data_IF_343667047325
#
_entry.id   IF_343667047325
#
_cell.length_a   1.000
_cell.length_b   1.000
_cell.length_c   1.000
_cell.angle_alpha   90.00
_cell.angle_beta   90.00
_cell.angle_gamma   90.00
#
_symmetry.space_group_name_H-M   'P 1'
#
loop_
_entity.id
_entity.type
_entity.pdbx_description
1 polymer ?
#
# COMPACT_ATOMS: atom_id res chain seq x y z
N UNK A 1 23.72 -0.21 10.43
CA UNK A 1 22.42 -0.37 10.07
C UNK A 1 21.56 -0.27 11.07
N UNK A 2 20.29 0.68 11.19
CA UNK A 2 19.10 1.19 12.14
C UNK A 2 18.38 0.75 11.50
N UNK A 3 16.96 -0.51 12.70
CA UNK A 3 16.09 -0.80 12.41
C UNK A 3 14.86 -0.24 13.42
N UNK A 4 13.75 0.95 13.48
CA UNK A 4 13.41 1.40 13.82
C UNK A 4 11.85 1.35 13.68
N UNK A 5 10.81 0.30 14.66
CA UNK A 5 9.79 0.48 14.49
C UNK A 5 8.71 1.75 14.96
N UNK A 6 8.53 2.33 14.12
CA UNK A 6 7.96 3.86 14.24
C UNK A 6 5.78 3.84 14.83
N UNK A 7 5.25 2.99 14.54
CA UNK A 7 3.74 2.49 14.54
C UNK A 7 3.08 1.06 14.59
N UNK A 8 2.80 0.49 15.53
CA UNK A 8 2.30 -0.57 14.85
C UNK A 8 0.62 -0.91 15.91
N UNK A 9 -0.09 -1.84 15.45
CA UNK A 9 -1.71 -2.47 15.97
C UNK A 9 -1.17 -2.27 17.67
N UNK A 10 -0.41 -2.98 17.88
CA UNK A 10 -0.38 -2.52 19.46
C UNK A 10 0.02 -1.66 20.37
N UNK A 11 0.11 -0.50 19.67
CA UNK A 11 0.19 0.87 20.17
C UNK A 11 -1.07 1.08 19.82
N UNK A 12 -2.08 0.59 19.66
CA UNK A 12 -3.22 1.61 19.68
C UNK A 12 -4.35 2.15 18.57
N UNK A 13 -3.59 1.98 17.53
CA UNK A 13 -3.92 2.38 15.96
C UNK A 13 -3.06 1.21 15.17
N UNK A 14 -3.92 0.87 13.73
CA UNK A 14 -3.74 0.15 12.79
C UNK A 14 -2.71 0.59 12.37
N UNK A 15 -1.57 0.46 12.10
CA UNK A 15 -0.49 0.14 11.25
C UNK A 15 0.84 -0.75 11.71
N UNK A 16 1.93 -0.26 10.50
CA UNK A 16 2.80 -1.16 10.20
C UNK A 16 4.14 -0.31 9.51
N UNK A 17 4.85 0.47 10.56
CA UNK A 17 5.41 1.57 9.93
C UNK A 17 6.96 1.37 10.80
N UNK A 18 7.94 1.23 9.71
CA UNK A 18 9.23 1.19 10.08
C UNK A 18 10.06 1.95 9.52
N UNK A 19 10.98 2.38 10.32
CA UNK A 19 12.35 3.01 9.87
C UNK A 19 13.89 2.69 9.49
N UNK A 20 14.00 2.36 8.65
CA UNK A 20 15.13 1.23 7.88
C UNK A 20 15.90 2.54 7.60
N UNK A 21 17.51 2.42 8.78
CA UNK A 21 18.22 3.20 8.04
C UNK A 21 19.68 2.70 7.82
N UNK A 22 19.84 2.97 6.58
CA UNK A 22 21.71 2.75 6.28
C UNK A 22 22.63 3.86 6.48
N UNK A 23 23.74 3.89 6.19
CA UNK A 23 24.47 5.10 5.58
C UNK A 23 24.22 5.96 4.46
N UNK A 24 23.47 5.45 3.51
CA UNK A 24 23.07 5.79 2.10
C UNK A 24 21.30 6.50 1.83
N UNK A 25 20.63 5.60 2.92
CA UNK A 25 19.38 5.69 2.77
C UNK A 25 18.75 5.55 4.11
N UNK A 26 17.53 6.32 4.21
CA UNK A 26 16.28 6.26 5.23
C UNK A 26 14.84 5.86 4.61
N UNK A 27 14.85 4.86 4.99
CA UNK A 27 13.52 4.13 4.21
C UNK A 27 12.26 4.34 5.88
N UNK A 28 11.47 4.82 5.07
CA UNK A 28 10.45 4.68 6.34
C UNK A 28 9.34 4.01 5.33
N UNK A 29 9.19 2.80 5.61
CA UNK A 29 7.86 1.76 5.32
C UNK A 29 6.88 2.04 6.09
N UNK A 30 5.48 1.70 4.62
CA UNK A 30 4.62 1.88 4.92
C UNK A 30 3.93 3.02 6.16
N UNK A 31 4.16 4.45 5.91
CA UNK A 31 3.83 5.51 6.90
C UNK A 31 2.11 5.95 6.49
N UNK A 32 1.63 4.98 7.33
CA UNK A 32 -0.29 4.98 7.54
C UNK A 32 -0.30 4.37 9.13
N UNK A 33 -1.72 5.28 9.34
CA UNK A 33 -2.39 4.81 10.68
C UNK A 33 -3.59 5.28 10.27
N UNK A 34 -4.56 4.26 10.85
CA UNK A 34 -6.28 3.86 10.72
C UNK A 34 -6.18 3.98 12.27
N UNK A 35 -7.60 4.22 12.78
CA UNK A 35 -8.56 3.91 13.84
C UNK A 35 -8.44 2.31 13.89
N UNK A 36 -8.70 2.33 15.68
CA UNK A 36 -9.22 0.31 15.77
C UNK A 36 -10.47 0.51 15.08
N UNK A 37 -10.70 -0.77 14.93
CA UNK A 37 -12.04 -1.23 14.47
C UNK A 37 -13.03 -0.69 15.53
N UNK A 38 -14.90 -0.82 15.62
CA UNK A 38 -15.81 -0.32 16.26
C UNK A 38 -15.48 -1.96 18.00
N UNK A 39 -14.83 -2.89 17.35
CA UNK A 39 -14.62 -3.96 17.98
C UNK A 39 -13.74 -4.10 18.91
N UNK A 40 -12.93 -2.97 18.57
CA UNK A 40 -11.46 -3.29 19.35
C UNK A 40 -11.79 -2.43 21.12
N UNK A 41 -11.04 -3.12 21.81
CA UNK A 41 -11.93 -2.78 23.11
C UNK A 41 -11.25 -1.64 24.17
N UNK A 42 -11.48 -0.44 23.26
CA UNK A 42 -11.10 0.70 23.92
C UNK A 42 -12.37 1.46 23.85
N UNK A 43 -12.66 2.60 24.62
CA UNK A 43 -13.37 3.82 24.42
C UNK A 43 -13.21 4.77 22.76
N UNK A 44 -13.83 5.14 22.10
CA UNK A 44 -13.55 5.64 21.24
C UNK A 44 -12.62 7.33 21.22
N UNK A 45 -12.75 7.52 22.35
CA UNK A 45 -11.64 8.71 22.51
C UNK A 45 -10.74 8.59 22.20
N UNK A 46 -10.22 7.21 23.28
CA UNK A 46 -8.89 6.40 23.54
C UNK A 46 -8.62 5.66 21.96
N UNK A 47 -9.25 5.28 20.87
CA UNK A 47 -8.79 5.29 19.75
C UNK A 47 -8.28 6.06 18.74
N UNK A 48 -9.05 7.32 19.08
CA UNK A 48 -8.64 8.80 18.50
C UNK A 48 -7.62 9.28 18.71
N UNK A 49 -7.39 9.22 20.32
CA UNK A 49 -6.00 9.86 20.65
C UNK A 49 -4.73 8.94 20.36
N UNK A 50 -5.02 8.06 20.24
CA UNK A 50 -3.67 6.84 19.49
C UNK A 50 -3.50 7.00 18.06
N UNK A 51 -4.17 6.91 17.44
CA UNK A 51 -4.56 7.73 15.87
C UNK A 51 -3.53 8.95 15.71
N UNK A 52 -3.91 9.83 16.58
CA UNK A 52 -2.74 11.25 16.76
C UNK A 52 -1.57 10.84 17.15
N UNK A 53 -1.51 9.95 18.11
CA UNK A 53 0.01 9.85 18.11
C UNK A 53 0.31 9.14 17.00
N UNK A 54 -0.08 8.52 16.84
CA UNK A 54 0.64 8.08 15.66
C UNK A 54 0.70 8.26 14.34
N UNK A 55 -0.15 9.41 13.93
CA UNK A 55 -0.07 10.50 12.97
C UNK A 55 1.14 11.09 13.49
N UNK A 56 1.18 11.40 14.55
CA UNK A 56 2.55 11.97 15.14
C UNK A 56 3.68 11.50 14.91
N UNK A 57 4.35 10.44 15.23
CA UNK A 57 5.22 9.74 15.10
C UNK A 57 5.34 9.31 14.13
N UNK A 58 4.71 9.43 12.83
CA UNK A 58 4.76 9.24 11.29
C UNK A 58 5.27 10.39 10.81
N UNK A 59 4.50 11.01 11.14
CA UNK A 59 5.00 12.68 10.33
C UNK A 59 6.62 13.31 10.81
N UNK A 60 6.87 13.15 12.03
CA UNK A 60 8.11 13.00 12.67
C UNK A 60 9.32 12.70 12.06
N UNK A 61 9.04 11.20 11.91
CA UNK A 61 9.32 10.15 11.28
C UNK A 61 9.79 10.19 10.02
N UNK A 62 8.95 10.95 9.17
CA UNK A 62 8.89 11.12 7.32
C UNK A 62 9.94 12.35 7.37
N UNK A 63 10.05 13.00 7.88
CA UNK A 63 10.93 14.75 8.36
C UNK A 63 12.24 13.90 7.46
N UNK A 64 12.94 12.82 8.55
CA UNK A 64 14.32 12.45 8.42
C UNK A 64 14.19 11.19 7.48
N UNK A 65 13.22 11.09 6.59
CA UNK A 65 12.80 9.98 5.68
C UNK A 65 13.62 10.39 4.32
N UNK A 66 14.57 9.70 3.39
CA UNK A 66 15.04 10.39 2.31
C UNK A 66 13.79 9.44 1.21
N UNK A 67 13.19 7.93 1.55
CA UNK A 67 13.08 6.95 1.08
C UNK A 67 11.04 6.96 1.43
N UNK A 68 10.49 6.41 0.58
CA UNK A 68 8.99 5.82 1.60
C UNK A 68 8.63 4.55 0.40
N UNK A 69 8.62 3.34 1.23
CA UNK A 69 8.02 2.27 0.84
C UNK A 69 6.49 2.27 1.30
N UNK A 70 5.46 2.00 0.21
CA UNK A 70 4.14 1.69 0.19
C UNK A 70 3.62 -0.21 -0.27
N UNK A 71 3.85 -0.87 0.71
CA UNK A 71 3.54 -2.47 0.52
C UNK A 71 2.10 -2.49 -0.27
N UNK A 72 1.33 -1.89 0.80
CA UNK A 72 -0.28 -1.44 -0.02
C UNK A 72 -1.31 -0.59 0.31
N UNK A 73 -2.70 -0.91 -0.44
CA UNK A 73 -2.82 0.39 -0.65
C UNK A 73 -4.45 0.27 0.25
N UNK A 74 -3.92 0.45 1.60
CA UNK A 74 -4.44 0.55 2.53
C UNK A 74 -4.17 1.48 3.68
N UNK A 75 -5.17 2.33 4.29
CA UNK A 75 -4.95 3.52 4.85
C UNK A 75 -3.96 3.34 6.10
N UNK A 76 -3.86 2.30 6.43
CA UNK A 76 -3.03 1.96 7.93
C UNK A 76 -1.93 1.75 7.20
N UNK A 77 -1.53 1.88 5.87
CA UNK A 77 -0.27 1.53 5.30
C UNK A 77 -0.01 2.79 4.42
N UNK A 78 -0.52 3.61 4.28
CA UNK A 78 -0.02 5.11 3.81
C UNK A 78 -1.36 6.29 3.76
N UNK A 79 -1.07 7.56 4.26
CA UNK A 79 -1.82 8.58 4.26
C UNK A 79 -1.90 9.27 3.63
N UNK A 80 -3.23 9.10 2.35
CA UNK A 80 -3.23 10.75 1.36
C UNK A 80 -3.81 11.89 1.29
N UNK A 81 -3.95 11.64 2.55
CA UNK A 81 -4.37 13.03 3.40
C UNK A 81 -3.75 13.96 4.24
N UNK A 82 -2.04 13.39 3.89
CA UNK A 82 -0.94 14.06 4.14
C UNK A 82 -0.25 14.63 3.35
N UNK A 83 -0.20 15.06 2.11
CA UNK A 83 0.32 15.26 1.22
C UNK A 83 2.11 15.29 1.13
N UNK A 84 2.20 15.96 2.61
CA UNK A 84 3.60 16.51 2.99
C UNK A 84 4.81 15.43 3.78
N UNK A 85 3.89 14.11 3.73
CA UNK A 85 4.73 12.93 4.32
C UNK A 85 5.55 12.35 2.99
N UNK A 86 4.93 13.03 1.57
CA UNK A 86 5.54 12.21 0.29
C UNK A 86 6.67 12.85 -0.23
N UNK A 87 6.34 14.40 0.02
CA UNK A 87 7.21 15.43 -0.76
C UNK A 87 8.34 15.42 -0.49
N UNK A 88 9.17 15.08 -2.00
CA UNK A 88 10.81 15.23 -1.55
C UNK A 88 11.80 13.57 -1.56
N UNK A 89 10.45 12.48 -1.95
CA UNK A 89 11.12 11.34 -1.29
C UNK A 89 11.14 10.35 -2.51
N UNK A 90 12.25 9.66 -2.93
CA UNK A 90 12.10 9.07 -3.54
C UNK A 90 11.14 7.66 -3.48
N UNK A 91 9.90 7.26 -3.94
CA UNK A 91 8.90 6.54 -3.29
C UNK A 91 8.85 5.47 -4.42
N UNK A 92 8.62 4.28 -3.44
CA UNK A 92 8.82 2.54 -3.40
C UNK A 92 7.49 2.09 -3.34
N UNK A 93 6.56 1.92 -4.85
CA UNK A 93 5.40 1.94 -4.79
C UNK A 93 4.74 0.24 -4.73
N UNK A 94 4.03 -0.35 -4.74
CA UNK A 94 3.57 -1.83 -4.78
C UNK A 94 2.73 -1.15 -6.33
N UNK A 95 3.18 -2.46 -7.11
CA UNK A 95 2.62 -2.06 -8.41
C UNK A 95 0.91 -1.94 -9.03
N UNK A 96 0.90 -0.41 -9.22
CA UNK A 96 -0.58 -0.09 -9.09
C UNK A 96 -1.34 -0.70 -10.41
N UNK A 97 -0.73 -1.65 -10.87
CA UNK A 97 -1.31 -2.33 -12.13
C UNK A 97 -1.87 -3.57 -11.85
N UNK A 98 -1.10 -4.43 -11.20
CA UNK A 98 -1.57 -6.15 -11.38
C UNK A 98 -1.05 -6.57 -9.70
N UNK A 99 -1.33 -7.97 -9.79
CA UNK A 99 -1.58 -8.14 -8.37
C UNK A 99 -2.03 -7.68 -7.34
N UNK A 100 -3.16 -6.96 -7.32
CA UNK A 100 -3.41 -5.84 -6.26
C UNK A 100 -5.19 -6.17 -6.42
N UNK A 101 -6.10 -6.17 -5.56
CA UNK A 101 -7.56 -6.19 -5.69
C UNK A 101 -8.42 -4.86 -6.24
N UNK A 102 -9.52 -4.79 -6.69
CA UNK A 102 -9.93 -3.69 -7.23
C UNK A 102 -9.94 -2.78 -6.03
N UNK A 103 -10.19 -2.68 -4.81
CA UNK A 103 -10.26 -1.41 -3.86
C UNK A 103 -9.01 -1.07 -4.01
N UNK A 104 -7.53 -2.10 -3.68
CA UNK A 104 -6.02 -1.42 -4.34
C UNK A 104 -6.00 -1.07 -5.40
N UNK A 105 -6.71 -1.45 -6.30
CA UNK A 105 -6.48 -0.72 -8.15
C UNK A 105 -7.26 0.57 -7.93
N UNK A 106 -8.03 1.12 -7.57
CA UNK A 106 -8.94 2.14 -7.58
C UNK A 106 -7.82 3.55 -6.15
N UNK A 107 -7.62 2.92 -5.06
CA UNK A 107 -6.59 3.98 -3.89
C UNK A 107 -5.72 3.78 -4.74
N UNK A 108 -5.17 3.28 -5.12
CA UNK A 108 -3.53 3.57 -6.00
C UNK A 108 -3.75 4.25 -7.36
N UNK A 109 -4.81 5.17 -8.02
CA UNK A 109 -4.73 5.73 -8.72
C UNK A 109 -5.19 7.13 -7.98
N UNK A 110 -6.33 6.94 -7.14
CA UNK A 110 -6.49 8.53 -6.42
C UNK A 110 -5.13 8.96 -6.01
N UNK A 111 -4.59 7.96 -4.80
CA UNK A 111 -3.01 8.28 -4.33
C UNK A 111 -2.30 8.87 -5.40
N UNK A 112 -1.81 8.17 -6.49
CA UNK A 112 -0.99 8.58 -8.05
C UNK A 112 -1.59 10.05 -8.29
N UNK A 113 -2.46 9.81 -8.50
CA UNK A 113 -3.09 10.98 -9.65
C UNK A 113 -3.03 12.29 -8.35
N UNK A 114 -2.69 12.46 -7.58
CA UNK A 114 -3.05 13.62 -6.26
C UNK A 114 -1.81 13.91 -6.23
N UNK A 115 -0.63 12.48 -5.73
CA UNK A 115 0.77 13.07 -5.05
C UNK A 115 1.58 14.01 -6.78
N UNK A 116 0.96 13.19 -8.06
CA UNK A 116 1.62 14.06 -9.03
C UNK A 116 1.12 15.03 -9.33
N UNK A 117 -0.47 15.53 -9.18
CA UNK A 117 -0.85 16.62 -9.33
C UNK A 117 -0.04 18.01 -7.92
N UNK A 118 -0.03 17.34 -7.26
CA UNK A 118 0.82 18.09 -6.23
C UNK A 118 2.10 18.76 -6.62
N UNK A 119 2.85 17.98 -7.20
CA UNK A 119 4.37 18.39 -7.89
C UNK A 119 4.44 19.01 -9.14
N UNK A 120 2.56 19.13 -9.92
CA UNK A 120 2.74 19.98 -10.86
C UNK A 120 3.17 19.01 -12.21
N UNK A 121 3.15 18.16 -12.04
CA UNK A 121 2.77 16.53 -12.96
C UNK A 121 2.06 16.06 -13.56
N UNK A 122 1.67 15.78 -14.65
CA UNK A 122 0.67 15.16 -15.21
C UNK A 122 0.52 13.67 -15.26
N UNK A 123 -1.13 13.20 -14.34
CA UNK A 123 -1.36 11.71 -14.43
C UNK A 123 -1.46 11.26 -15.49
N UNK A 124 -1.08 10.41 -15.99
CA UNK A 124 -1.18 9.25 -17.02
C UNK A 124 -1.21 7.95 -17.22
N UNK A 125 -2.67 7.42 -17.87
CA UNK A 125 -2.15 6.13 -17.97
C UNK A 125 -1.97 5.48 -19.55
N UNK A 126 -1.42 4.50 -19.51
CA UNK A 126 -1.71 3.40 -20.76
C UNK A 126 -2.48 2.45 -21.08
N UNK A 127 -2.30 1.81 -22.42
CA UNK A 127 -3.06 0.39 -22.46
C UNK A 127 -2.27 -0.56 -21.48
N UNK A 128 -3.00 -1.48 -21.14
CA UNK A 128 -2.06 -2.52 -20.36
C UNK A 128 -1.04 -3.41 -21.53
N UNK A 129 -0.58 -3.81 -20.82
CA UNK A 129 0.35 -4.83 -21.61
C UNK A 129 -0.04 -6.15 -21.84
N UNK A 130 -1.13 -6.39 -21.65
CA UNK A 130 -1.78 -7.56 -22.15
C UNK A 130 -1.49 -8.95 -21.56
N UNK A 131 -0.86 -8.68 -20.77
CA UNK A 131 -0.03 -10.34 -20.12
C UNK A 131 -0.72 -10.95 -19.47
N UNK A 132 -0.43 -12.33 -19.48
CA UNK A 132 -1.06 -13.64 -18.67
C UNK A 132 -0.43 -13.72 -17.37
N UNK A 133 -1.33 -14.20 -16.67
CA UNK A 133 -1.63 -14.38 -15.41
C UNK A 133 -1.50 -15.69 -14.96
N UNK A 134 -1.23 -16.61 -14.47
CA UNK A 134 -1.49 -18.33 -14.34
C UNK A 134 -2.05 -18.13 -12.96
N UNK A 135 -2.66 -19.48 -12.77
CA UNK A 135 -3.19 -19.74 -11.35
C UNK A 135 -2.05 -19.87 -10.16
N UNK A 136 -1.98 -19.36 -9.21
CA UNK A 136 -0.89 -18.84 -8.39
C UNK A 136 -0.76 -20.22 -8.08
N UNK A 137 -1.86 -21.01 -7.66
CA UNK A 137 -1.47 -22.31 -7.18
C UNK A 137 -0.61 -23.61 -8.29
N UNK A 138 -0.48 -23.00 -9.42
CA UNK A 138 0.71 -24.06 -10.25
C UNK A 138 1.70 -23.84 -9.59
N UNK A 139 2.46 -22.26 -9.52
CA UNK A 139 3.52 -22.12 -8.88
C UNK A 139 3.74 -22.75 -7.46
N UNK A 140 2.84 -23.32 -6.70
CA UNK A 140 3.07 -23.90 -4.71
C UNK A 140 2.34 -25.13 -5.07
N UNK A 141 3.17 -26.10 -5.26
CA UNK A 141 2.69 -27.74 -5.08
C UNK A 141 2.59 -28.06 -3.99
N UNK A 142 3.22 -27.93 -2.83
CA UNK A 142 2.80 -27.93 -1.21
C UNK A 142 1.59 -27.81 -1.41
N UNK A 143 0.71 -26.15 -1.65
CA UNK A 143 -0.23 -25.57 -1.22
C UNK A 143 -1.30 -26.26 -2.12
N UNK A 144 -0.87 -26.97 -3.00
CA UNK A 144 -1.85 -27.56 -3.88
C UNK A 144 -2.06 -28.78 -3.23
N UNK A 145 -1.68 -29.65 -2.39
CA UNK A 145 -2.04 -30.82 -1.83
C UNK A 145 -2.75 -30.41 -0.31
N UNK A 146 -2.76 -29.56 0.33
CA UNK A 146 -3.60 -29.52 1.49
C UNK A 146 -5.10 -29.57 1.25
N UNK A 147 -5.79 -30.16 2.16
CA UNK A 147 -7.24 -30.27 1.94
C UNK A 147 -7.75 -28.67 2.77
N UNK A 148 -8.20 -29.15 1.58
CA UNK A 148 -9.07 -27.58 1.29
C UNK A 148 -10.57 -27.87 0.83
N UNK A 149 -11.37 -26.90 1.54
CA UNK A 149 -12.81 -26.25 1.19
C UNK A 149 -12.84 -25.97 -0.42
N UNK A 150 -12.88 -27.05 -1.25
CA UNK A 150 -13.72 -27.06 -2.36
C UNK A 150 -14.06 -25.41 -3.21
N UNK A 151 -15.58 -25.05 -2.56
CA UNK A 151 -16.07 -24.29 -2.64
C UNK A 151 -15.32 -22.87 -2.41
N UNK A 152 -14.70 -22.63 -1.31
CA UNK A 152 -13.69 -21.47 -0.84
C UNK A 152 -12.40 -21.53 -2.62
N UNK A 153 -11.88 -22.41 -2.85
CA UNK A 153 -10.91 -22.57 -3.50
C UNK A 153 -11.71 -22.03 -5.44
N UNK A 154 -12.91 -22.87 -5.61
CA UNK A 154 -13.73 -22.30 -6.53
C UNK A 154 -14.34 -20.87 -6.58
N UNK A 155 -14.49 -19.93 -5.28
CA UNK A 155 -15.03 -18.96 -5.11
C UNK A 155 -13.62 -17.87 -5.58
N UNK A 156 -12.50 -18.49 -4.78
CA UNK A 156 -11.36 -17.40 -5.16
C UNK A 156 -10.82 -17.48 -6.47
N UNK A 157 -10.80 -18.83 -6.97
CA UNK A 157 -10.15 -18.62 -8.26
C UNK A 157 -11.41 -17.38 -9.35
N UNK A 158 -12.52 -17.91 -9.08
CA UNK A 158 -13.65 -17.10 -9.73
C UNK A 158 -13.15 -15.33 -9.53
N UNK A 159 -12.84 -15.12 -8.26
CA UNK A 159 -12.53 -13.93 -7.75
C UNK A 159 -11.19 -13.28 -8.63
N UNK A 160 -10.32 -14.33 -8.97
CA UNK A 160 -9.32 -13.59 -9.59
C UNK A 160 -9.55 -13.86 -10.81
N UNK A 161 -9.96 -14.45 -11.65
CA UNK A 161 -9.92 -14.70 -12.67
C UNK A 161 -10.89 -12.88 -13.54
N UNK A 162 -11.73 -12.57 -12.22
CA UNK A 162 -11.90 -11.55 -12.57
C UNK A 162 -10.74 -10.14 -12.45
N UNK A 163 -9.42 -10.64 -11.56
CA UNK A 163 -8.89 -9.26 -11.27
C UNK A 163 -7.96 -9.43 -12.30
N UNK A 164 -7.79 -10.59 -13.13
CA UNK A 164 -7.07 -10.72 -13.82
C UNK A 164 -7.32 -10.32 -15.22
N UNK A 165 -9.07 -10.05 -15.62
CA UNK A 165 -9.69 -9.46 -16.63
C UNK A 165 -9.47 -7.75 -16.53
N UNK A 166 -9.76 -7.27 -14.93
CA UNK A 166 -9.46 -6.03 -15.07
C UNK A 166 -8.12 -6.20 -15.16
N UNK A 167 -7.14 -6.35 -14.72
CA UNK A 167 -5.70 -6.01 -14.84
C UNK A 167 -5.08 -6.13 -16.87
N UNK A 168 -5.66 -7.42 -17.29
CA UNK A 168 -5.67 -7.20 -18.98
C UNK A 168 -6.35 -6.63 -19.70
N UNK A 169 -7.53 -5.20 -19.56
CA UNK A 169 -8.19 -4.83 -19.84
C UNK A 169 -8.36 -3.33 -19.48
N UNK A 170 -8.16 -3.06 -18.10
CA UNK A 170 -7.92 -1.99 -17.50
C UNK A 170 -6.44 -1.30 -18.17
N UNK A 171 -7.12 0.12 -18.28
CA UNK A 171 -5.73 0.94 -18.37
C UNK A 171 -4.68 0.72 -17.23
N UNK A 172 -3.24 1.31 -17.59
CA UNK A 172 -1.99 0.76 -16.60
C UNK A 172 -1.87 2.79 -16.10
N UNK A 173 -1.58 2.73 -15.31
CA UNK A 173 -0.47 3.68 -14.69
C UNK A 173 0.61 3.64 -15.22
N UNK A 174 0.82 4.86 -16.15
CA UNK A 174 2.67 5.07 -16.42
C UNK A 174 3.00 5.74 -15.82
N UNK A 175 4.35 4.62 -15.63
CA UNK A 175 5.60 5.11 -14.73
C UNK A 175 5.83 6.70 -15.31
N UNK A 176 6.19 6.54 -16.77
CA UNK A 176 6.84 7.35 -17.66
C UNK A 176 6.24 8.93 -16.70
N UNK A 177 5.12 9.06 -16.18
CA UNK A 177 4.53 10.19 -15.73
C UNK A 177 5.36 10.63 -14.17
N UNK A 178 5.80 9.34 -13.80
CA UNK A 178 6.54 10.00 -12.33
C UNK A 178 7.98 10.14 -12.65
N UNK A 179 8.47 10.04 -14.05
CA UNK A 179 10.79 10.31 -13.99
C UNK A 179 10.61 11.23 -14.14
N UNK A 180 11.77 11.65 -12.93
CA UNK A 180 12.51 12.79 -12.99
C UNK A 180 11.73 14.14 -11.82
N UNK A 181 11.11 13.46 -11.12
CA UNK A 181 10.04 14.53 -9.97
C UNK A 181 9.94 13.62 -8.80
#
# INVERSE_FOLDING_TARGET
MELRPVWFDSLGAKSMCVLVRTPDLALLVDPGAAIMQPRYPAPDALKAYYLDLATRAIRTTAADATHIAITHYHYDHFRPDIPELFAGKTMWVKDPNRWINRSQWGRARAFLSSLVESVGGEYRERSSAMAEYPDPLDALPLAAQSDRRADLVAKWRRRFLGLTKLWREGSWVDAAGFAGR
#
